data_IF_161225200475
#
_entry.id   IF_161225200475
#
_cell.length_a   1.000
_cell.length_b   1.000
_cell.length_c   1.000
_cell.angle_alpha   90.00
_cell.angle_beta   90.00
_cell.angle_gamma   90.00
#
_symmetry.space_group_name_H-M   'P 1'
#
loop_
_entity.id
_entity.type
_entity.pdbx_description
1 polymer ?
#
# COMPACT_ATOMS: atom_id res chain seq x y z
N UNK A 1 1.27 -7.77 16.01
CA UNK A 1 0.69 -5.75 16.47
C UNK A 1 -0.10 -5.79 15.22
N UNK A 2 0.62 -5.74 14.19
CA UNK A 2 0.21 -5.04 12.73
C UNK A 2 0.06 -6.18 11.47
N UNK A 3 -0.24 -6.04 10.54
CA UNK A 3 -0.51 -6.95 9.57
C UNK A 3 -0.37 -5.32 8.31
N UNK A 4 0.85 -5.54 7.60
CA UNK A 4 1.03 -5.22 6.46
C UNK A 4 1.14 -5.43 5.20
N UNK A 5 0.38 -5.28 4.12
CA UNK A 5 0.60 -5.67 2.82
C UNK A 5 1.50 -5.34 1.76
N UNK A 6 1.88 -5.67 1.03
CA UNK A 6 3.13 -4.93 -0.12
C UNK A 6 3.42 -6.20 -1.27
N UNK A 7 2.95 -6.10 -2.06
CA UNK A 7 2.67 -6.69 -3.25
C UNK A 7 4.76 -6.85 -3.91
N UNK A 8 5.02 -8.03 -4.93
CA UNK A 8 6.25 -8.34 -5.23
C UNK A 8 7.44 -7.71 -5.69
N UNK A 9 6.90 -6.45 -6.27
CA UNK A 9 7.31 -5.02 -7.08
C UNK A 9 7.77 -3.90 -6.09
N UNK A 10 7.19 -4.28 -4.83
CA UNK A 10 7.58 -3.50 -3.72
C UNK A 10 9.32 -3.12 -2.83
N UNK A 11 9.81 -2.48 -2.68
CA UNK A 11 10.69 -1.89 -1.33
C UNK A 11 10.44 -1.60 -0.33
N UNK A 12 10.84 -2.83 1.15
CA UNK A 12 10.05 -2.33 1.92
C UNK A 12 11.20 -1.80 2.91
N UNK A 13 11.10 -0.40 3.52
CA UNK A 13 11.94 0.32 4.26
C UNK A 13 11.64 0.10 5.86
N UNK A 14 11.97 -1.00 6.24
CA UNK A 14 11.66 -1.38 7.70
C UNK A 14 11.66 0.14 8.82
N UNK A 15 12.66 0.63 8.87
CA UNK A 15 12.96 1.44 9.48
C UNK A 15 11.86 2.43 9.72
N UNK A 16 11.27 3.15 8.58
CA UNK A 16 10.41 4.13 8.08
C UNK A 16 9.12 3.20 8.42
N UNK A 17 8.84 2.28 8.17
CA UNK A 17 7.46 1.33 8.55
C UNK A 17 7.38 1.92 10.17
N UNK A 18 8.69 0.83 10.92
CA UNK A 18 8.47 1.30 12.21
C UNK A 18 8.38 2.17 12.89
N UNK A 19 9.33 3.50 12.73
CA UNK A 19 8.93 4.55 13.14
C UNK A 19 7.74 5.55 13.02
N UNK A 20 7.04 4.94 11.46
CA UNK A 20 5.74 5.18 11.22
C UNK A 20 4.69 4.78 12.20
N UNK A 21 4.50 3.60 12.59
CA UNK A 21 3.53 2.41 12.97
C UNK A 21 4.07 2.80 14.41
N UNK A 22 4.73 3.61 14.95
CA UNK A 22 5.20 3.00 16.69
C UNK A 22 4.20 5.01 17.04
N UNK A 23 3.61 5.02 16.21
CA UNK A 23 2.53 6.85 16.46
C UNK A 23 1.62 6.71 16.66
N UNK A 24 0.83 4.92 16.83
CA UNK A 24 -0.31 4.57 16.79
C UNK A 24 -0.76 3.30 17.43
N UNK A 25 -1.68 2.97 18.84
CA UNK A 25 -1.92 2.09 19.15
C UNK A 25 -2.74 0.81 17.95
N UNK A 26 -1.46 -0.37 18.07
CA UNK A 26 -2.15 -1.25 17.74
C UNK A 26 -3.31 -2.32 18.08
N UNK A 27 -4.38 -1.55 19.29
CA UNK A 27 -5.50 -1.66 19.85
C UNK A 27 -6.25 -1.11 19.58
N UNK A 28 -6.26 0.30 18.86
CA UNK A 28 -7.08 0.70 18.20
C UNK A 28 -7.48 0.51 16.57
N UNK A 29 -8.64 0.76 15.90
CA UNK A 29 -8.79 0.90 14.55
C UNK A 29 -8.16 2.13 13.76
N UNK A 30 -7.09 1.21 12.90
CA UNK A 30 -6.11 2.07 12.39
C UNK A 30 -5.71 1.16 10.76
N UNK A 31 -6.05 1.63 9.85
CA UNK A 31 -5.95 1.76 8.24
C UNK A 31 -4.75 2.71 7.98
N UNK A 32 -3.55 2.53 7.26
CA UNK A 32 -2.58 3.40 7.23
C UNK A 32 -2.11 3.19 5.68
N UNK A 33 -2.19 3.80 4.79
CA UNK A 33 -1.59 3.95 3.42
C UNK A 33 -1.62 5.08 2.47
N UNK A 34 -1.68 4.79 1.05
CA UNK A 34 -1.89 5.48 -0.16
C UNK A 34 -3.22 5.75 -0.82
N UNK A 35 -4.15 6.07 -1.33
CA UNK A 35 -5.25 5.94 -2.61
C UNK A 35 -4.16 6.48 -3.17
N UNK A 36 -4.72 6.08 -4.28
CA UNK A 36 -4.58 6.14 -6.03
C UNK A 36 -5.16 7.31 -6.32
N UNK A 37 -6.69 6.86 -5.73
CA UNK A 37 -7.84 7.96 -6.78
C UNK A 37 -8.02 9.25 -5.76
N UNK A 38 -8.15 10.64 -6.63
CA UNK A 38 -8.62 12.28 -5.82
C UNK A 38 -9.83 12.17 -5.04
N UNK A 39 -10.01 11.40 -5.33
CA UNK A 39 -11.90 10.64 -4.85
C UNK A 39 -12.54 9.98 -4.38
N UNK A 40 -13.19 9.57 -3.27
CA UNK A 40 -13.58 8.20 -3.00
C UNK A 40 -14.41 6.84 -4.02
N UNK A 41 -14.14 5.81 -4.11
CA UNK A 41 -14.46 5.09 -5.46
C UNK A 41 -16.03 4.99 -5.12
N UNK A 42 -16.64 4.85 -6.31
CA UNK A 42 -17.87 4.60 -6.24
C UNK A 42 -18.46 3.32 -6.87
N UNK A 43 -18.86 2.43 -5.51
CA UNK A 43 -19.27 1.24 -6.06
C UNK A 43 -20.90 0.80 -5.69
N UNK A 44 -21.37 -0.01 -5.84
CA UNK A 44 -22.70 -0.74 -6.21
C UNK A 44 -22.49 -1.66 -5.10
N UNK A 45 -23.72 -2.01 -3.69
CA UNK A 45 -23.12 -3.37 -3.22
C UNK A 45 -24.74 -3.99 -3.35
N UNK A 46 -25.32 -5.22 -3.75
CA UNK A 46 -26.14 -5.95 -3.85
C UNK A 46 -27.50 -6.60 -2.29
N UNK A 47 -28.08 -5.52 -2.10
CA UNK A 47 -28.57 -5.86 -0.74
C UNK A 47 -29.84 -7.18 -1.05
N UNK A 48 -30.09 -7.82 -2.10
CA UNK A 48 -30.69 -8.40 -2.45
C UNK A 48 -31.00 -8.36 -4.15
N UNK A 49 -31.84 -9.45 -4.66
CA UNK A 49 -32.05 -9.68 -5.82
C UNK A 49 -32.81 -8.57 -6.84
N UNK A 50 -32.86 -7.49 -5.94
CA UNK A 50 -33.66 -5.71 -6.69
C UNK A 50 -33.80 -4.85 -5.96
N UNK A 51 -32.51 -4.95 -5.30
CA UNK A 51 -32.03 -3.76 -4.51
C UNK A 51 -30.77 -3.50 -4.36
N UNK A 52 -30.41 -2.15 -5.31
CA UNK A 52 -28.93 -2.02 -4.77
C UNK A 52 -28.51 -0.74 -5.12
N UNK A 53 -27.31 -0.63 -3.60
CA UNK A 53 -27.03 0.60 -2.93
C UNK A 53 -25.52 1.03 -3.72
N UNK A 54 -25.61 2.54 -3.58
CA UNK A 54 -24.58 3.07 -4.17
C UNK A 54 -23.68 3.16 -2.41
N UNK A 55 -22.79 2.79 -2.72
CA UNK A 55 -21.39 3.07 -1.97
C UNK A 55 -20.08 3.85 -1.70
N UNK A 56 -19.80 4.39 -0.95
CA UNK A 56 -18.32 5.25 -1.82
C UNK A 56 -17.34 5.52 -0.43
N UNK A 57 -16.59 5.11 -0.63
CA UNK A 57 -14.95 5.05 0.40
C UNK A 57 -14.11 5.03 -0.11
N UNK A 58 -13.01 5.43 0.70
CA UNK A 58 -11.37 4.88 0.29
C UNK A 58 -11.13 3.93 0.33
N UNK A 59 -9.89 3.52 -0.16
CA UNK A 59 -9.62 2.36 -0.16
C UNK A 59 -7.45 2.94 -0.24
N UNK A 60 -6.92 2.11 0.76
CA UNK A 60 -5.02 1.86 0.45
C UNK A 60 -4.95 1.52 -0.61
N UNK A 61 -4.10 1.68 -1.85
CA UNK A 61 -3.46 1.17 -3.49
C UNK A 61 -2.66 -0.09 -2.93
N UNK A 62 -3.13 -1.48 -3.67
CA UNK A 62 -2.80 -2.81 -2.79
C UNK A 62 -1.02 -2.71 -3.30
N UNK A 63 -0.56 -1.93 -4.44
CA UNK A 63 0.60 -1.70 -4.73
C UNK A 63 1.83 -0.35 -4.48
N UNK A 64 1.03 0.16 -3.68
CA UNK A 64 1.85 1.23 -2.30
C UNK A 64 2.04 0.84 -1.20
N UNK A 65 1.51 -0.26 -1.19
CA UNK A 65 1.30 -0.91 0.23
C UNK A 65 0.40 -0.67 1.38
N UNK A 66 -0.02 -1.10 2.45
CA UNK A 66 -0.80 -0.57 3.23
C UNK A 66 -0.48 -1.40 4.70
N UNK A 67 -0.54 -1.06 5.85
CA UNK A 67 -1.21 -1.72 7.45
C UNK A 67 -2.43 -1.35 7.68
N UNK A 68 -2.49 -2.91 8.53
CA UNK A 68 -3.56 -2.95 9.80
C UNK A 68 -3.31 -2.86 11.34
N UNK A 69 -3.74 -2.81 12.07
CA UNK A 69 -3.88 -2.83 13.33
C UNK A 69 -4.49 -3.73 13.48
N UNK A 70 -4.14 -4.16 14.91
CA UNK A 70 -4.14 -5.71 15.11
C UNK A 70 -5.97 -5.30 15.62
N UNK A 71 -6.56 -4.67 16.59
CA UNK A 71 -7.70 -4.16 16.82
C UNK A 71 -8.58 -3.66 15.63
N UNK A 72 -8.26 -3.67 14.40
CA UNK A 72 -8.95 -3.36 13.29
C UNK A 72 -8.87 -4.66 12.67
N UNK A 73 -8.28 -5.13 12.45
CA UNK A 73 -8.02 -6.80 11.64
C UNK A 73 -9.21 -7.75 12.25
N UNK A 74 -9.26 -7.65 13.75
CA UNK A 74 -10.22 -8.81 14.44
C UNK A 74 -11.72 -8.34 14.41
N UNK A 75 -11.80 -6.96 13.96
CA UNK A 75 -13.42 -6.49 13.84
C UNK A 75 -13.46 -6.62 12.40
N UNK A 76 -12.46 -7.13 11.46
CA UNK A 76 -12.30 -7.34 10.08
C UNK A 76 -13.22 -8.85 9.60
N UNK A 77 -13.19 -9.51 10.85
CA UNK A 77 -13.39 -11.18 11.11
C UNK A 77 -14.80 -11.20 9.97
N UNK A 78 -15.75 -10.88 10.08
CA UNK A 78 -16.92 -11.28 9.57
C UNK A 78 -17.19 -10.90 8.26
N UNK A 79 -16.21 -10.14 7.32
CA UNK A 79 -16.17 -10.08 6.14
C UNK A 79 -15.02 -10.68 5.39
N UNK A 80 -13.73 -11.18 6.56
CA UNK A 80 -12.45 -11.63 5.85
C UNK A 80 -12.06 -12.51 5.98
N UNK A 81 -12.41 -13.68 7.23
CA UNK A 81 -12.38 -14.74 7.50
C UNK A 81 -13.16 -15.83 7.00
N UNK A 82 -12.77 -17.15 7.12
CA UNK A 82 -13.19 -18.45 6.69
C UNK A 82 -13.78 -18.43 5.08
N UNK A 83 -13.16 -17.79 4.59
CA UNK A 83 -13.63 -17.51 2.92
C UNK A 83 -14.85 -16.47 2.85
N UNK A 84 -15.09 -15.49 3.61
CA UNK A 84 -15.81 -14.55 3.36
C UNK A 84 -15.18 -12.98 2.49
N UNK A 85 -14.40 -13.16 3.13
CA UNK A 85 -13.61 -12.07 1.61
C UNK A 85 -13.50 -12.45 0.36
N UNK A 86 -13.97 -13.32 -0.08
CA UNK A 86 -13.92 -14.01 -1.64
C UNK A 86 -15.38 -13.34 -1.81
N UNK A 87 -16.32 -13.87 -0.69
CA UNK A 87 -17.96 -13.47 -1.09
C UNK A 87 -18.04 -11.79 -1.18
N UNK A 88 -17.38 -11.30 -0.30
CA UNK A 88 -17.43 -9.60 0.10
C UNK A 88 -17.11 -9.20 -1.19
N UNK A 89 -15.84 -9.58 -2.06
CA UNK A 89 -15.05 -9.24 -2.77
C UNK A 89 -16.09 -9.51 -4.06
N UNK A 90 -16.37 -10.14 -4.61
CA UNK A 90 -17.56 -11.03 -5.05
C UNK A 90 -18.53 -9.97 -5.48
N UNK A 91 -19.22 -9.55 -3.93
CA UNK A 91 -20.58 -9.21 -3.97
C UNK A 91 -20.54 -7.05 -4.41
N UNK A 92 -19.64 -6.49 -3.91
CA UNK A 92 -18.81 -5.45 -4.64
C UNK A 92 -18.47 -5.22 -5.97
N UNK A 93 -17.80 -6.32 -6.79
CA UNK A 93 -17.19 -6.78 -7.65
C UNK A 93 -16.17 -5.85 -7.46
N UNK A 94 -15.32 -6.01 -6.70
CA UNK A 94 -13.90 -4.84 -6.74
C UNK A 94 -12.67 -5.97 -6.25
N UNK A 95 -11.52 -5.51 -6.67
CA UNK A 95 -10.11 -6.23 -6.47
C UNK A 95 -10.04 -6.19 -4.78
N UNK A 96 -9.21 -6.27 -4.64
CA UNK A 96 -8.83 -7.43 -3.13
C UNK A 96 -8.91 -5.73 -2.32
N UNK A 97 -7.66 -4.86 -2.93
CA UNK A 97 -7.41 -3.77 -1.98
C UNK A 97 -8.72 -2.83 -1.45
N UNK A 98 -9.96 -2.86 -2.80
CA UNK A 98 -10.66 -2.11 -2.85
C UNK A 98 -11.58 -2.40 -2.08
N UNK A 99 -11.48 -4.00 -1.57
CA UNK A 99 -12.66 -5.05 -0.67
C UNK A 99 -12.18 -4.58 0.23
N UNK A 100 -11.01 -4.56 1.17
CA UNK A 100 -9.99 -4.67 2.50
C UNK A 100 -10.71 -2.99 2.90
N UNK A 101 -10.63 -1.50 1.63
CA UNK A 101 -11.25 -0.22 1.90
C UNK A 101 -12.51 -0.36 2.13
N UNK A 102 -13.42 -1.29 1.62
CA UNK A 102 -14.89 -1.36 1.70
C UNK A 102 -15.48 -1.95 3.07
N UNK A 103 -14.95 -2.86 3.45
CA UNK A 103 -14.90 -3.39 4.85
C UNK A 103 -14.50 -2.21 5.42
N UNK A 104 -13.62 -1.85 5.69
CA UNK A 104 -12.94 -1.12 6.71
C UNK A 104 -13.68 0.01 6.78
N UNK A 105 -13.77 1.16 5.52
CA UNK A 105 -14.51 2.19 5.76
C UNK A 105 -16.16 2.33 5.76
N UNK A 106 -17.26 1.37 4.66
CA UNK A 106 -18.13 1.39 4.64
C UNK A 106 -18.89 0.48 5.17
N UNK A 107 -18.03 -0.57 5.57
CA UNK A 107 -18.96 -1.93 7.02
C UNK A 107 -18.33 -1.82 8.48
N UNK A 108 -17.03 -0.84 8.59
CA UNK A 108 -16.63 -0.27 9.98
C UNK A 108 -16.95 0.85 10.22
N UNK A 109 -16.66 1.84 9.32
CA UNK A 109 -16.97 3.07 9.89
C UNK A 109 -15.91 3.98 10.20
N UNK A 110 -14.60 3.43 10.25
CA UNK A 110 -13.17 3.36 10.27
C UNK A 110 -12.22 4.05 8.87
N UNK A 111 -12.03 5.11 9.25
CA UNK A 111 -11.15 6.10 8.16
C UNK A 111 -9.77 6.03 7.58
N UNK A 112 -9.58 5.69 6.40
CA UNK A 112 -8.41 5.65 5.95
C UNK A 112 -7.71 6.69 6.16
N UNK A 113 -6.24 6.28 7.45
CA UNK A 113 -5.30 7.23 7.48
C UNK A 113 -4.13 7.30 6.27
N UNK A 114 -4.27 8.41 5.60
CA UNK A 114 -3.42 8.71 4.62
C UNK A 114 -1.87 9.06 5.10
N UNK A 115 -1.03 8.36 4.29
CA UNK A 115 0.02 8.29 4.30
C UNK A 115 1.31 8.48 3.19
N UNK A 116 2.01 9.76 3.41
CA UNK A 116 2.47 10.13 1.71
C UNK A 116 3.94 9.05 2.21
N UNK A 117 4.31 8.29 2.50
CA UNK A 117 5.18 7.50 2.93
C UNK A 117 5.27 6.02 2.65
N UNK A 118 3.84 6.16 1.39
CA UNK A 118 3.79 4.87 0.98
C UNK A 118 3.76 4.75 -0.70
N UNK A 119 4.04 4.41 -1.63
CA UNK A 119 4.44 4.38 -2.71
C UNK A 119 3.99 3.63 -4.20
N UNK A 120 3.44 3.55 -4.73
CA UNK A 120 2.78 2.76 -6.05
C UNK A 120 3.42 3.30 -7.36
N UNK A 121 3.59 2.05 -8.01
CA UNK A 121 4.20 2.75 -9.59
C UNK A 121 3.39 2.98 -10.27
N UNK A 122 1.67 3.80 -9.81
CA UNK A 122 1.15 4.32 -10.53
C UNK A 122 1.09 5.88 -10.29
N UNK A 123 1.88 6.21 -9.84
CA UNK A 123 2.56 7.53 -9.05
C UNK A 123 3.45 7.68 -9.92
N UNK A 124 3.72 8.85 -10.46
CA UNK A 124 5.00 9.50 -11.21
C UNK A 124 6.56 9.29 -10.02
N UNK A 125 6.88 8.15 -9.63
CA UNK A 125 7.92 7.80 -8.71
C UNK A 125 9.48 8.38 -9.13
N UNK A 126 9.92 9.25 -9.94
CA UNK A 126 10.43 10.12 -10.29
C UNK A 126 10.55 11.60 -9.65
N UNK A 127 9.59 11.36 -9.01
CA UNK A 127 9.36 13.05 -8.05
C UNK A 127 9.48 12.77 -6.50
N UNK A 128 9.58 11.42 -6.36
CA UNK A 128 9.87 11.01 -4.94
C UNK A 128 10.91 11.61 -4.35
N UNK A 129 10.80 12.29 -3.39
CA UNK A 129 12.19 12.68 -2.79
C UNK A 129 12.32 11.80 -1.44
N UNK A 130 13.55 12.62 -0.66
CA UNK A 130 13.77 12.16 0.19
C UNK A 130 13.59 10.63 1.19
N UNK A 131 14.32 9.40 -0.61
CA UNK A 131 13.87 8.54 -0.19
C UNK A 131 14.26 7.87 0.93
N UNK A 132 14.92 8.00 1.80
CA UNK A 132 15.74 7.53 3.38
C UNK A 132 14.56 7.10 4.57
N UNK A 133 13.29 8.08 4.26
CA UNK A 133 12.43 8.31 5.05
C UNK A 133 10.99 7.91 4.90
N UNK A 134 11.08 7.03 3.35
CA UNK A 134 10.04 6.49 2.90
C UNK A 134 9.56 5.30 3.25
N UNK A 135 8.58 4.64 3.37
CA UNK A 135 8.06 3.54 3.87
C UNK A 135 8.32 2.24 2.96
N UNK A 136 7.31 2.50 1.51
CA UNK A 136 7.61 1.76 0.40
C UNK A 136 7.78 2.12 -0.87
N UNK A 137 8.60 1.74 -1.16
CA UNK A 137 9.03 2.55 -3.27
C UNK A 137 8.15 1.38 -3.92
N UNK A 138 8.46 1.56 -5.09
CA UNK A 138 7.75 0.56 -6.14
C UNK A 138 9.08 0.53 -7.87
N UNK A 139 8.62 0.20 -8.37
CA UNK A 139 8.75 0.08 -9.86
C UNK A 139 8.06 -0.53 -11.02
N UNK A 140 7.93 0.21 -12.05
CA UNK A 140 6.73 -0.20 -12.93
C UNK A 140 7.26 0.26 -14.55
N UNK A 141 6.36 0.20 -15.77
CA UNK A 141 6.97 0.53 -16.84
C UNK A 141 5.49 1.52 -17.09
N UNK A 142 5.62 2.66 -17.64
CA UNK A 142 4.21 3.76 -18.39
C UNK A 142 4.78 3.80 -19.58
N UNK A 143 3.92 3.82 -20.35
CA UNK A 143 4.19 4.01 -22.28
C UNK A 143 5.71 3.67 -22.47
N UNK A 144 6.11 2.21 -22.28
CA UNK A 144 7.73 2.02 -22.37
C UNK A 144 8.91 2.83 -21.60
N UNK A 145 8.25 3.38 -20.58
CA UNK A 145 9.05 4.14 -20.11
C UNK A 145 9.31 3.85 -18.75
N UNK A 146 10.42 3.19 -18.14
CA UNK A 146 10.38 3.00 -16.40
C UNK A 146 10.31 4.12 -15.68
N UNK A 147 9.47 3.63 -15.11
CA UNK A 147 8.86 4.15 -13.72
C UNK A 147 9.44 3.87 -12.13
N UNK A 148 10.77 4.62 -11.88
CA UNK A 148 11.22 4.20 -10.73
C UNK A 148 11.41 5.30 -9.97
N UNK A 149 11.92 5.31 -9.21
CA UNK A 149 12.86 6.43 -8.09
C UNK A 149 13.92 7.25 -8.84
N UNK A 150 14.03 8.45 -8.48
CA UNK A 150 15.33 9.07 -8.67
C UNK A 150 16.51 8.83 -8.06
N UNK A 151 17.68 8.07 -8.12
CA UNK A 151 18.59 8.22 -7.56
C UNK A 151 19.64 8.06 -8.33
N UNK A 152 21.10 8.43 -7.88
CA UNK A 152 21.93 8.76 -8.09
C UNK A 152 22.96 7.88 -7.01
N UNK A 153 23.15 6.60 -7.79
CA UNK A 153 23.65 5.34 -7.26
C UNK A 153 24.83 4.72 -8.10
N UNK A 154 25.45 3.61 -7.76
CA UNK A 154 26.68 3.22 -7.82
C UNK A 154 26.55 2.10 -9.43
N UNK A 155 25.11 1.81 -9.23
CA UNK A 155 24.47 0.61 -10.09
C UNK A 155 23.79 1.66 -11.58
N UNK A 156 24.64 1.15 -12.47
CA UNK A 156 24.32 1.71 -13.88
C UNK A 156 22.76 1.28 -14.10
N UNK A 157 21.74 1.88 -15.18
CA UNK A 157 20.40 1.50 -15.38
C UNK A 157 20.37 0.06 -15.86
N UNK A 158 21.02 -0.71 -16.56
CA UNK A 158 20.82 -2.01 -16.70
C UNK A 158 21.41 -2.85 -15.50
N UNK A 159 22.24 -2.51 -14.65
CA UNK A 159 22.43 -3.29 -13.59
C UNK A 159 21.58 -3.77 -12.31
N UNK A 160 20.78 -2.35 -12.23
CA UNK A 160 19.70 -2.30 -11.42
C UNK A 160 18.24 -1.24 -12.13
N UNK A 161 17.71 -2.06 -12.68
CA UNK A 161 16.22 -1.69 -13.75
C UNK A 161 15.43 -0.96 -12.88
N UNK A 162 15.19 -1.42 -11.94
CA UNK A 162 14.19 -1.12 -10.49
C UNK A 162 14.75 0.03 -9.60
N UNK A 163 15.90 0.01 -9.33
CA UNK A 163 16.52 1.36 -8.78
C UNK A 163 16.07 0.62 -7.22
N UNK A 164 16.04 -1.01 -7.14
CA UNK A 164 15.83 -1.11 -5.65
C UNK A 164 17.60 -1.65 -4.67
N UNK A 165 18.62 -1.93 -6.07
CA UNK A 165 19.61 -2.61 -5.37
C UNK A 165 20.35 -1.17 -4.85
N UNK A 166 20.28 -0.10 -5.85
CA UNK A 166 20.31 1.11 -5.16
C UNK A 166 19.99 1.80 -3.76
N UNK A 167 18.27 1.53 -3.91
CA UNK A 167 17.99 1.98 -2.72
C UNK A 167 18.63 1.38 -1.51
N UNK A 168 18.69 0.32 -1.66
CA UNK A 168 19.04 -0.68 -0.37
C UNK A 168 20.80 -0.08 -0.11
N UNK A 169 21.44 0.10 -0.63
CA UNK A 169 23.13 0.41 -0.66
C UNK A 169 22.88 2.01 0.25
N UNK A 170 21.95 3.28 -0.49
CA UNK A 170 21.43 3.93 0.33
C UNK A 170 21.27 3.59 1.56
N UNK A 171 19.96 3.09 2.15
CA UNK A 171 19.64 2.60 3.16
C UNK A 171 20.93 1.78 4.36
N UNK A 172 21.49 0.81 3.51
CA UNK A 172 22.90 -0.12 4.68
C UNK A 172 23.96 0.16 3.39
N UNK A 173 24.62 1.15 3.71
CA UNK A 173 26.12 1.21 2.70
C UNK A 173 27.04 0.14 3.42
N UNK A 174 26.99 -0.56 4.40
CA UNK A 174 28.12 -1.76 5.28
C UNK A 174 27.65 -3.12 4.30
N UNK A 175 26.36 -3.24 3.74
CA UNK A 175 26.18 -4.69 3.12
C UNK A 175 27.65 -4.68 1.82
N UNK A 176 27.85 -5.92 2.04
CA UNK A 176 29.52 -5.95 1.51
C UNK A 176 29.01 -6.22 -0.29
N UNK A 177 28.00 -6.35 -1.04
CA UNK A 177 27.86 -6.12 -1.94
C UNK A 177 27.40 -4.93 -2.70
N UNK A 178 27.39 -3.77 -2.05
CA UNK A 178 27.29 -2.66 -2.72
C UNK A 178 28.59 -1.84 -2.75
N UNK A 179 28.64 -0.96 -4.04
CA UNK A 179 30.11 -0.49 -4.49
C UNK A 179 30.13 0.18 -3.61
N UNK A 180 31.82 1.02 -3.56
CA UNK A 180 31.76 1.84 -2.63
C UNK A 180 32.05 3.52 -3.86
N UNK A 181 30.97 4.12 -2.99
CA UNK A 181 30.85 5.31 -3.26
C UNK A 181 31.78 6.25 -3.62
#
# INVERSE_FOLDING_TARGET
KWFCHVDDDNYLNIGSLLKLLSQYSHTQDIYIGRPSLERPIEATEMLDTKEMKQVHFWFATGGAGFCLSRGLALKMKPWASDGAFMATAEHIRLPDDCTVGYIVEAQLGVSLTRSALFHSHLENLGLVSDIKNQVTLSYGTVESRRNTVHLKGSFSANDDPTRFRSVHCLLYPDTSWCPSL
#
